data_IF_483264757673
#
_entry.id   IF_483264757673
#
_cell.length_a   1.000
_cell.length_b   1.000
_cell.length_c   1.000
_cell.angle_alpha   90.00
_cell.angle_beta   90.00
_cell.angle_gamma   90.00
#
_symmetry.space_group_name_H-M   'P 1'
#
loop_
_entity.id
_entity.type
_entity.pdbx_description
1 polymer ?
#
# COMPACT_ATOMS: atom_id res chain seq x y z
N UNK A 1 -4.75 -25.38 -2.49
CA UNK A 1 -4.16 -23.89 -2.94
C UNK A 1 -5.41 -22.93 -1.72
N UNK A 2 -5.78 -22.55 -0.65
CA UNK A 2 -6.49 -22.25 0.02
C UNK A 2 -6.57 -20.80 -0.46
N UNK A 3 -7.57 -20.27 -1.27
CA UNK A 3 -7.79 -19.09 -1.78
C UNK A 3 -7.46 -17.89 -0.82
N UNK A 4 -6.40 -17.17 0.06
CA UNK A 4 -6.89 -16.51 1.10
C UNK A 4 -8.00 -15.54 0.68
N UNK A 5 -8.92 -15.37 1.68
CA UNK A 5 -10.12 -15.01 1.72
C UNK A 5 -9.73 -13.15 1.48
N UNK A 6 -7.87 -13.04 2.63
CA UNK A 6 -7.55 -11.50 2.82
C UNK A 6 -6.67 -11.19 1.42
N UNK A 7 -6.69 -10.15 1.10
CA UNK A 7 -5.52 -9.29 0.34
C UNK A 7 -4.88 -8.43 1.10
N UNK A 8 -3.71 -7.97 1.07
CA UNK A 8 -2.60 -7.30 2.09
C UNK A 8 -2.24 -6.54 0.88
N UNK A 9 -1.76 -5.15 1.13
CA UNK A 9 -1.08 -4.46 0.47
C UNK A 9 -0.16 -3.39 1.47
N UNK A 10 1.03 -2.96 0.83
CA UNK A 10 1.03 -1.76 1.13
C UNK A 10 0.56 -0.44 0.44
N UNK A 11 -0.35 0.38 0.95
CA UNK A 11 -0.62 1.52 0.09
C UNK A 11 -0.08 2.71 0.19
N UNK A 12 0.43 3.12 -0.41
CA UNK A 12 0.81 4.93 -0.90
C UNK A 12 -0.43 5.72 -1.31
N UNK A 13 -0.88 6.31 -0.16
CA UNK A 13 -2.16 6.68 -0.61
C UNK A 13 -2.11 8.11 -0.97
N UNK A 14 -1.10 8.71 -1.57
CA UNK A 14 -0.62 10.39 -1.99
C UNK A 14 0.96 9.76 -2.70
N UNK A 15 0.46 10.22 -4.00
CA UNK A 15 1.86 10.09 -4.98
C UNK A 15 1.62 11.14 -5.90
N UNK A 16 2.65 11.74 -6.12
CA UNK A 16 3.06 12.83 -7.64
C UNK A 16 3.47 11.36 -8.49
N UNK A 17 2.83 12.27 -9.85
CA UNK A 17 3.26 11.44 -10.87
C UNK A 17 4.69 10.92 -11.23
N UNK A 18 5.94 11.18 -10.45
CA UNK A 18 7.23 10.89 -10.76
C UNK A 18 7.45 9.71 -9.74
N UNK A 19 6.96 10.13 -8.82
CA UNK A 19 6.97 8.69 -7.53
C UNK A 19 6.01 7.59 -7.83
N UNK A 20 4.97 7.83 -8.53
CA UNK A 20 3.65 6.74 -9.02
C UNK A 20 4.67 5.92 -9.67
N UNK A 21 5.28 6.55 -11.11
CA UNK A 21 5.88 5.73 -12.13
C UNK A 21 6.93 5.30 -11.59
N UNK A 22 7.86 5.77 -10.59
CA UNK A 22 9.11 5.15 -9.94
C UNK A 22 8.65 4.06 -9.30
N UNK A 23 7.30 4.24 -8.38
CA UNK A 23 7.12 2.53 -7.44
C UNK A 23 7.20 1.27 -8.85
N UNK A 24 6.46 1.76 -9.91
CA UNK A 24 6.00 0.95 -10.73
C UNK A 24 7.51 -0.04 -11.33
N UNK A 25 8.39 0.88 -11.45
CA UNK A 25 9.52 0.40 -12.22
C UNK A 25 10.73 -0.12 -11.11
N UNK A 26 10.70 0.30 -9.70
CA UNK A 26 11.74 -0.13 -9.09
C UNK A 26 10.89 -1.37 -8.05
N UNK A 27 9.32 -1.73 -7.47
CA UNK A 27 9.31 -2.31 -6.71
C UNK A 27 8.65 -3.41 -7.86
N UNK A 28 9.03 -5.17 -7.69
CA UNK A 28 7.98 -5.78 -8.42
C UNK A 28 6.77 -6.17 -7.95
N UNK A 29 5.63 -6.11 -8.92
CA UNK A 29 4.27 -6.25 -8.92
C UNK A 29 3.26 -4.92 -7.92
N UNK A 30 4.36 -3.90 -8.33
CA UNK A 30 3.72 -2.54 -7.73
C UNK A 30 2.79 -2.11 -9.00
N UNK A 31 1.84 -1.61 -8.54
CA UNK A 31 0.98 -0.82 -9.32
C UNK A 31 0.51 0.44 -8.72
N UNK A 32 -0.46 1.51 -9.41
CA UNK A 32 -0.70 2.81 -9.44
C UNK A 32 -2.04 2.83 -9.84
N UNK A 33 -2.78 3.75 -9.39
CA UNK A 33 -4.30 3.77 -9.91
C UNK A 33 -4.10 5.74 -9.50
N UNK A 34 -4.70 6.10 -10.46
CA UNK A 34 -5.62 7.93 -10.28
C UNK A 34 -6.67 8.03 -9.60
N UNK A 35 -6.30 8.57 -8.68
CA UNK A 35 -7.73 9.38 -8.13
C UNK A 35 -8.16 10.63 -8.65
N UNK A 36 -9.01 10.67 -8.74
CA UNK A 36 -9.77 12.21 -9.97
C UNK A 36 -10.37 13.05 -8.59
N UNK A 37 -10.44 12.19 -7.32
CA UNK A 37 -11.14 13.32 -6.13
C UNK A 37 -10.35 14.12 -5.24
N UNK A 38 -9.28 13.52 -5.39
CA UNK A 38 -8.22 14.31 -4.59
C UNK A 38 -6.97 15.28 -5.16
N UNK A 39 -7.31 15.84 -6.64
CA UNK A 39 -6.51 16.54 -7.01
C UNK A 39 -6.69 18.10 -6.61
N UNK A 40 -5.37 18.47 -5.71
CA UNK A 40 -5.14 19.55 -5.48
C UNK A 40 -5.50 20.58 -6.72
N UNK A 41 -5.53 21.77 -6.77
CA UNK A 41 -5.27 22.58 -7.64
C UNK A 41 -3.84 22.68 -8.55
N UNK A 42 -3.07 22.00 -8.15
CA UNK A 42 -1.54 22.23 -8.52
C UNK A 42 -1.30 20.77 -9.36
N UNK A 43 -2.69 19.24 -8.72
CA UNK A 43 -2.22 18.61 -9.75
C UNK A 43 -1.76 17.41 -8.84
N UNK A 44 -1.20 17.53 -7.65
CA UNK A 44 -0.22 16.99 -7.06
C UNK A 44 -0.99 15.88 -5.85
N UNK A 45 -0.47 14.81 -5.73
CA UNK A 45 -1.01 13.69 -4.91
C UNK A 45 -2.08 13.39 -5.58
N UNK A 46 -2.26 12.93 -6.44
CA UNK A 46 -3.30 12.61 -7.83
C UNK A 46 -3.24 10.43 -7.67
N UNK A 47 -2.31 10.11 -7.18
CA UNK A 47 -2.37 8.84 -7.51
C UNK A 47 -1.71 7.95 -5.97
N UNK A 48 -2.68 6.79 -6.47
CA UNK A 48 -2.37 5.75 -5.02
C UNK A 48 -1.78 4.25 -5.72
N UNK A 49 -0.24 4.25 -4.86
CA UNK A 49 0.45 2.92 -4.82
C UNK A 49 -0.44 2.33 -4.12
N UNK A 50 0.17 0.65 -4.72
CA UNK A 50 -0.15 -0.20 -4.43
C UNK A 50 0.87 -1.14 -4.40
N UNK A 51 1.62 -2.20 -3.13
CA UNK A 51 2.40 -2.89 -3.23
C UNK A 51 1.99 -3.90 -2.51
N UNK A 52 2.09 -5.50 -3.19
CA UNK A 52 2.05 -6.22 -3.03
C UNK A 52 2.80 -6.98 -1.15
N UNK A 53 2.08 -7.30 -0.27
CA UNK A 53 3.22 -7.45 0.48
C UNK A 53 3.62 -8.31 0.64
N UNK A 54 4.87 -8.82 0.62
CA UNK A 54 5.54 -10.39 0.95
C UNK A 54 7.00 -9.64 1.47
N UNK A 55 7.58 -10.36 2.01
CA UNK A 55 8.82 -10.45 2.87
C UNK A 55 10.24 -9.66 2.00
N UNK A 56 10.09 -10.48 1.02
CA UNK A 56 11.20 -10.16 -0.21
C UNK A 56 11.08 -8.84 -0.52
N UNK A 57 9.97 -8.63 -0.54
CA UNK A 57 9.81 -7.00 -1.16
C UNK A 57 10.26 -5.60 0.05
N UNK A 58 10.62 -6.03 1.29
CA UNK A 58 10.23 -5.00 2.34
C UNK A 58 11.85 -4.15 2.63
N UNK A 59 12.72 -4.42 2.14
CA UNK A 59 14.01 -3.76 2.04
C UNK A 59 13.84 -3.03 0.99
N UNK A 60 13.44 -3.00 -0.35
CA UNK A 60 12.93 -2.02 -1.22
C UNK A 60 12.00 -1.11 -1.36
N UNK A 61 10.31 -1.48 -0.37
CA UNK A 61 9.61 -0.67 -0.54
C UNK A 61 10.16 -0.06 0.80
N UNK A 62 10.72 0.00 1.71
CA UNK A 62 11.67 0.50 2.99
C UNK A 62 12.25 1.61 2.39
N UNK A 63 13.56 1.46 1.49
CA UNK A 63 14.59 1.96 0.52
C UNK A 63 13.63 2.96 -0.59
N UNK A 64 12.55 2.41 -1.24
CA UNK A 64 11.38 3.96 -1.55
C UNK A 64 10.80 4.48 -1.05
N UNK A 65 10.31 4.47 0.70
CA UNK A 65 9.73 5.15 0.97
C UNK A 65 10.45 6.14 1.66
N UNK A 66 11.70 6.26 1.54
CA UNK A 66 13.04 7.02 2.84
C UNK A 66 13.34 7.73 1.33
N UNK A 67 13.64 6.83 0.15
CA UNK A 67 14.52 7.95 -0.77
C UNK A 67 13.20 9.11 -1.28
N UNK A 68 12.23 8.52 -1.89
CA UNK A 68 10.78 9.38 -2.23
C UNK A 68 10.16 10.39 -0.94
N UNK A 69 10.76 10.41 0.22
CA UNK A 69 10.28 11.01 1.67
C UNK A 69 9.12 11.22 1.63
N UNK A 70 8.45 9.92 1.40
CA UNK A 70 6.87 9.28 1.91
C UNK A 70 6.65 9.98 3.33
N UNK A 71 5.42 10.75 3.67
CA UNK A 71 5.25 10.90 4.74
C UNK A 71 4.31 9.57 5.68
N UNK A 72 4.62 9.33 6.69
CA UNK A 72 4.40 8.26 7.56
C UNK A 72 2.39 8.49 7.82
N UNK A 73 2.03 9.92 7.65
CA UNK A 73 0.26 9.87 7.20
C UNK A 73 -0.47 9.67 5.69
N UNK A 74 0.49 9.13 4.31
CA UNK A 74 0.35 9.20 3.13
C UNK A 74 0.56 8.00 3.02
N UNK A 75 0.82 7.18 3.63
CA UNK A 75 1.17 5.21 3.92
C UNK A 75 -0.04 4.77 4.57
N UNK A 76 -0.99 3.41 4.29
CA UNK A 76 -1.22 2.79 4.93
C UNK A 76 -0.90 1.23 4.93
N UNK A 77 -1.18 0.09 5.47
CA UNK A 77 -1.20 -1.40 5.70
C UNK A 77 -2.72 -1.71 5.40
N UNK A 78 -2.98 -1.76 4.06
CA UNK A 78 -4.54 -2.23 3.63
C UNK A 78 -4.71 -3.85 3.65
N UNK A 79 -5.60 -3.90 4.16
CA UNK A 79 -5.98 -4.92 4.19
C UNK A 79 -7.53 -5.52 3.81
N UNK A 80 -7.31 -5.78 3.00
CA UNK A 80 -9.20 -5.76 2.30
C UNK A 80 -9.39 -7.91 2.11
N UNK A 81 -10.67 -7.99 3.16
CA UNK A 81 -11.48 -9.22 2.87
C UNK A 81 -12.27 -9.00 1.89
N UNK A 82 -12.51 -10.41 1.09
CA UNK A 82 -13.45 -10.77 0.39
C UNK A 82 -14.92 -11.21 1.08
N UNK A 83 -14.83 -11.19 2.55
CA UNK A 83 -16.13 -11.47 3.55
C UNK A 83 -16.36 -10.03 4.59
N UNK A 84 -17.79 -9.95 4.43
CA UNK A 84 -18.14 -9.34 5.29
C UNK A 84 -18.54 -9.41 7.09
N UNK A 85 -18.32 -10.69 6.93
CA UNK A 85 -19.02 -10.62 8.34
C UNK A 85 -17.47 -12.06 8.88
N UNK A 86 -18.01 -11.62 9.84
CA UNK A 86 -16.72 -12.61 11.41
C UNK A 86 -15.22 -11.83 11.19
N UNK A 87 -14.21 -12.99 11.66
CA UNK A 87 -12.81 -12.36 11.84
C UNK A 87 -12.00 -12.65 10.70
N UNK A 88 -11.47 -11.30 10.56
CA UNK A 88 -10.18 -11.01 9.64
C UNK A 88 -9.18 -11.34 10.27
N UNK A 89 -8.76 -12.90 9.37
CA UNK A 89 -7.63 -13.31 10.30
C UNK A 89 -6.10 -11.97 8.86
N UNK A 90 -5.86 -11.26 9.65
CA UNK A 90 -4.66 -10.60 9.10
C UNK A 90 -3.04 -11.41 9.19
N UNK A 91 -2.55 -12.05 7.89
CA UNK A 91 -1.18 -12.79 7.29
C UNK A 91 -0.23 -12.02 8.50
N UNK A 92 0.75 -13.33 8.80
CA UNK A 92 1.76 -12.63 9.97
C UNK A 92 2.90 -11.87 9.50
N UNK A 93 2.94 -11.70 7.80
CA UNK A 93 4.01 -10.71 7.51
C UNK A 93 3.35 -9.42 7.90
N UNK A 94 2.45 -9.16 7.74
CA UNK A 94 1.52 -7.34 8.82
C UNK A 94 2.51 -7.58 9.76
N UNK A 95 2.57 -8.16 10.48
CA UNK A 95 3.42 -8.03 11.97
C UNK A 95 4.45 -7.85 11.25
N UNK A 96 4.97 -8.46 10.82
CA UNK A 96 6.59 -8.12 10.36
C UNK A 96 7.02 -6.94 9.77
N UNK A 97 5.80 -6.39 8.82
CA UNK A 97 6.24 -5.04 9.12
C UNK A 97 5.84 -3.87 9.51
N UNK A 98 5.01 -4.05 10.39
CA UNK A 98 4.56 -3.26 11.36
C UNK A 98 6.28 -2.77 12.22
N UNK A 99 7.06 -3.90 12.03
CA UNK A 99 7.98 -3.57 13.22
C UNK A 99 8.90 -2.68 12.67
N UNK A 100 8.96 -1.94 11.09
CA UNK A 100 9.67 -1.41 10.62
C UNK A 100 9.37 0.36 9.76
N UNK A 101 7.34 -0.25 9.62
CA UNK A 101 7.01 0.94 9.48
C UNK A 101 5.95 1.35 10.18
N UNK A 102 5.56 2.74 10.82
CA UNK A 102 4.78 2.79 11.44
C UNK A 102 3.56 4.22 10.75
N UNK A 103 2.94 3.18 10.02
CA UNK A 103 1.76 3.67 8.84
C UNK A 103 0.29 2.96 10.02
N UNK A 104 -0.28 3.60 9.69
CA UNK A 104 -1.74 2.93 9.75
C UNK A 104 -2.31 1.30 9.29
N UNK A 105 -3.09 0.66 10.27
CA UNK A 105 -3.75 -0.17 9.29
C UNK A 105 -5.19 0.13 8.52
N UNK A 106 -5.21 -0.12 7.41
CA UNK A 106 -6.80 0.54 6.73
C UNK A 106 -7.96 -0.99 6.47
N UNK A 107 -8.53 -1.56 7.14
CA UNK A 107 -9.22 -2.62 6.75
C UNK A 107 -10.75 -1.82 5.54
N UNK A 108 -10.91 -2.98 4.87
CA UNK A 108 -11.82 -2.85 3.63
C UNK A 108 -12.48 -4.23 3.84
N UNK A 109 -13.93 -4.11 2.51
CA UNK A 109 -14.35 -5.42 2.36
C UNK A 109 -13.95 -5.18 1.27
N UNK A 110 -14.01 -6.16 0.22
CA UNK A 110 -14.47 -6.11 -0.99
C UNK A 110 -15.82 -5.69 -1.52
N UNK A 111 -16.22 -5.17 -2.66
CA UNK A 111 -17.38 -5.00 -3.40
C UNK A 111 -17.78 -6.06 -3.77
#
# INVERSE_FOLDING_TARGET
MTDSQTSVHFRLTKLDAMQAYTLKREIEGAYFSKREEFVDEKGSGAFIGMVPLKESLFDELNDYVIRQQIQYDDCDIYVESKIANGDIAVPRVVNKLLKYIDCKLTFAFAK
#
